data_IF_573681244217
#
_entry.id   IF_573681244217
#
_cell.length_a   1.000
_cell.length_b   1.000
_cell.length_c   1.000
_cell.angle_alpha   90.00
_cell.angle_beta   90.00
_cell.angle_gamma   90.00
#
_symmetry.space_group_name_H-M   'P 1'
#
loop_
_entity.id
_entity.type
_entity.pdbx_description
1 polymer ?
#
# COMPACT_ATOMS: atom_id res chain seq x y z
N UNK A 1 7.52 34.31 -34.57
CA UNK A 1 5.89 34.16 -34.67
C UNK A 1 6.01 33.95 -33.39
N UNK A 2 5.61 34.48 -32.15
CA UNK A 2 4.42 35.56 -31.75
C UNK A 2 3.27 34.66 -31.86
N UNK A 3 2.57 34.36 -30.08
CA UNK A 3 1.35 34.47 -30.37
C UNK A 3 0.91 33.61 -28.53
N UNK A 4 0.49 34.04 -27.64
CA UNK A 4 -0.21 35.13 -26.82
C UNK A 4 -0.71 34.37 -26.20
N UNK A 5 -0.64 34.66 -24.63
CA UNK A 5 -1.51 34.52 -23.53
C UNK A 5 -3.04 34.69 -23.38
N UNK A 6 -3.43 33.91 -22.66
CA UNK A 6 -5.10 34.47 -22.36
C UNK A 6 -4.80 33.85 -20.56
N UNK A 7 -4.91 34.87 -20.26
CA UNK A 7 -5.39 34.83 -18.04
C UNK A 7 -6.80 34.85 -18.38
N UNK A 8 -7.42 34.27 -17.46
CA UNK A 8 -8.71 34.82 -17.26
C UNK A 8 -8.79 34.56 -15.68
N UNK A 9 -8.85 36.42 -15.08
CA UNK A 9 -9.28 36.33 -13.89
C UNK A 9 -10.70 36.32 -13.53
N UNK A 10 -11.02 35.53 -12.22
CA UNK A 10 -12.40 35.71 -12.25
C UNK A 10 -12.11 35.67 -10.49
N UNK A 11 -12.89 37.17 -10.34
CA UNK A 11 -13.00 37.89 -8.99
C UNK A 11 -14.63 37.74 -8.64
N UNK A 12 -14.10 37.31 -6.93
CA UNK A 12 -15.37 36.85 -6.04
C UNK A 12 -16.29 38.41 -6.10
N UNK A 13 -17.45 37.38 -5.19
CA UNK A 13 -18.67 38.45 -4.49
C UNK A 13 -18.93 37.63 -3.75
N UNK A 14 -18.32 38.12 -2.58
CA UNK A 14 -18.99 37.62 -0.55
C UNK A 14 -20.54 38.56 -1.00
N UNK A 15 -21.07 37.98 -0.38
CA UNK A 15 -22.81 38.60 0.42
C UNK A 15 -22.97 37.73 1.40
N UNK A 16 -22.74 38.21 2.60
CA UNK A 16 -23.08 38.48 4.12
C UNK A 16 -24.70 38.41 3.61
N UNK A 17 -25.14 37.42 4.34
CA UNK A 17 -26.75 37.75 5.37
C UNK A 17 -26.61 37.21 6.79
N UNK A 18 -26.71 38.56 7.68
CA UNK A 18 -27.03 38.14 9.51
C UNK A 18 -28.29 37.62 9.26
N UNK A 19 -28.41 36.43 9.97
CA UNK A 19 -29.90 36.20 10.04
C UNK A 19 -30.30 35.83 12.06
N UNK A 20 -30.65 37.02 12.82
CA UNK A 20 -30.45 36.84 13.77
C UNK A 20 -32.13 35.87 14.20
N UNK A 21 -31.95 34.70 15.22
CA UNK A 21 -32.99 34.04 15.10
C UNK A 21 -32.79 33.56 16.74
N UNK A 22 -34.13 34.14 17.61
CA UNK A 22 -34.09 34.25 18.74
C UNK A 22 -34.44 32.84 19.37
N UNK A 23 -34.11 32.67 20.67
CA UNK A 23 -33.87 31.55 21.13
C UNK A 23 -35.05 31.40 22.25
N UNK A 24 -35.87 30.48 21.95
CA UNK A 24 -36.52 29.59 22.74
C UNK A 24 -36.58 28.46 23.72
N UNK A 25 -35.84 28.71 24.55
CA UNK A 25 -35.60 27.44 25.75
C UNK A 25 -36.59 26.52 25.96
N UNK A 26 -36.42 25.54 25.53
CA UNK A 26 -37.54 24.28 25.57
C UNK A 26 -36.93 23.24 26.33
N UNK A 27 -37.07 23.18 27.76
CA UNK A 27 -36.46 22.05 28.91
C UNK A 27 -36.78 20.76 27.75
N UNK A 28 -35.85 19.56 27.44
CA UNK A 28 -35.99 18.28 27.18
C UNK A 28 -35.65 17.65 28.68
N UNK A 29 -36.40 16.38 29.03
CA UNK A 29 -36.13 15.33 29.69
C UNK A 29 -34.28 15.06 29.59
N UNK A 30 -33.34 14.65 30.82
CA UNK A 30 -32.25 14.13 30.69
C UNK A 30 -32.24 12.51 29.86
N UNK A 31 -32.57 12.33 28.61
CA UNK A 31 -32.48 10.98 28.01
C UNK A 31 -30.58 10.66 28.64
N UNK A 32 -31.09 9.43 29.63
CA UNK A 32 -29.53 8.52 29.51
C UNK A 32 -28.13 8.28 28.66
N UNK A 33 -27.92 9.38 27.86
CA UNK A 33 -26.91 9.13 26.99
C UNK A 33 -25.70 7.72 27.23
N UNK A 34 -26.47 6.92 26.66
CA UNK A 34 -25.66 5.81 26.18
C UNK A 34 -24.11 7.05 25.38
N UNK A 35 -22.90 6.77 26.01
CA UNK A 35 -21.69 7.11 25.48
C UNK A 35 -21.20 6.53 24.56
N UNK A 36 -21.12 6.99 23.32
CA UNK A 36 -20.37 6.66 22.19
C UNK A 36 -19.47 6.17 22.72
N UNK A 37 -18.68 5.42 22.00
CA UNK A 37 -17.34 5.43 22.21
C UNK A 37 -16.93 6.08 21.37
N UNK A 38 -15.96 6.82 22.23
CA UNK A 38 -15.04 8.32 21.35
C UNK A 38 -14.74 7.73 20.32
N UNK A 39 -14.50 8.79 19.36
CA UNK A 39 -13.60 8.18 18.06
C UNK A 39 -12.07 7.91 18.31
N UNK A 40 -11.64 6.51 17.96
CA UNK A 40 -10.64 6.25 18.26
C UNK A 40 -9.53 7.10 17.23
N UNK A 41 -9.02 8.11 17.41
CA UNK A 41 -7.85 9.28 17.55
C UNK A 41 -7.03 8.29 16.11
N UNK A 42 -6.87 8.40 15.42
CA UNK A 42 -6.14 7.08 14.24
C UNK A 42 -4.42 8.19 14.81
N UNK A 43 -4.09 6.94 15.19
CA UNK A 43 -2.50 6.94 15.99
C UNK A 43 -1.72 7.26 14.70
N UNK A 44 -0.88 8.42 14.49
CA UNK A 44 -0.38 8.49 13.45
C UNK A 44 0.75 7.64 12.87
N UNK A 45 0.66 7.39 11.17
CA UNK A 45 0.96 6.25 10.66
C UNK A 45 2.64 6.14 11.01
N UNK A 46 3.40 5.16 11.52
CA UNK A 46 4.74 4.96 12.33
C UNK A 46 5.27 4.70 11.38
N UNK A 47 6.80 4.79 10.86
CA UNK A 47 7.13 3.89 10.37
C UNK A 47 8.66 3.72 11.29
N UNK A 48 9.26 2.33 10.66
CA UNK A 48 9.89 1.63 11.15
C UNK A 48 10.45 -0.19 11.16
N UNK A 49 10.51 -0.59 12.38
CA UNK A 49 10.55 -2.18 11.79
C UNK A 49 9.51 -3.08 12.96
N UNK A 50 8.91 -3.89 12.99
CA UNK A 50 7.89 -4.47 13.52
C UNK A 50 7.92 -6.30 13.67
N UNK A 51 8.24 -7.04 15.20
CA UNK A 51 8.27 -7.99 15.03
C UNK A 51 6.93 -8.79 14.35
N UNK A 52 5.56 -8.05 14.48
CA UNK A 52 4.42 -9.00 14.07
C UNK A 52 3.84 -8.06 13.41
N UNK A 53 2.80 -8.75 12.05
CA UNK A 53 2.33 -8.44 10.57
C UNK A 53 1.22 -7.61 11.74
N UNK A 54 0.68 -7.67 12.93
CA UNK A 54 -0.60 -6.56 13.57
C UNK A 54 0.13 -5.66 13.60
N UNK A 55 1.27 -5.55 14.36
CA UNK A 55 2.15 -3.83 14.46
C UNK A 55 2.27 -3.08 13.59
N UNK A 56 2.95 -4.29 12.35
CA UNK A 56 3.13 -3.26 11.11
C UNK A 56 1.81 -2.82 10.58
N UNK A 57 0.46 -3.38 10.55
CA UNK A 57 -0.60 -3.06 10.17
C UNK A 57 -0.73 -1.89 10.64
N UNK A 58 -0.74 -1.52 12.19
CA UNK A 58 -1.29 -0.60 12.94
C UNK A 58 -0.18 0.63 12.66
N UNK A 59 1.28 0.40 12.36
CA UNK A 59 1.77 1.50 12.32
C UNK A 59 1.45 1.99 10.73
N UNK A 60 1.40 0.87 9.46
CA UNK A 60 1.34 1.58 8.01
C UNK A 60 0.22 2.27 7.93
N UNK A 61 -1.05 2.08 8.77
CA UNK A 61 -2.11 2.94 8.69
C UNK A 61 -3.21 2.32 7.72
N UNK A 62 -3.12 0.97 7.25
CA UNK A 62 -3.81 0.35 6.26
C UNK A 62 -3.87 -1.29 6.80
N UNK A 63 -5.09 -1.89 5.78
CA UNK A 63 -5.10 -3.62 6.04
C UNK A 63 -3.90 -4.37 4.77
N UNK A 64 -3.07 -4.71 6.05
CA UNK A 64 -2.02 -5.60 5.38
C UNK A 64 -2.53 -6.94 5.07
N UNK A 65 -1.77 -8.31 4.31
CA UNK A 65 -1.63 -8.89 3.87
C UNK A 65 -0.05 -9.88 3.99
N UNK A 66 -0.25 -11.27 4.47
CA UNK A 66 0.46 -12.24 4.63
C UNK A 66 0.40 -13.38 4.03
N UNK A 67 1.64 -13.88 3.45
CA UNK A 67 1.70 -15.53 3.26
C UNK A 67 1.10 -15.90 3.89
N UNK A 68 0.49 -17.12 3.30
CA UNK A 68 -0.25 -18.54 4.75
C UNK A 68 0.78 -19.72 3.76
N UNK A 69 1.51 -19.86 3.07
CA UNK A 69 1.91 -20.76 2.27
C UNK A 69 3.67 -20.42 1.88
N UNK A 70 4.54 -20.90 2.10
CA UNK A 70 6.22 -19.99 2.12
C UNK A 70 6.90 -21.15 1.59
N UNK A 71 6.47 -22.29 1.17
CA UNK A 71 7.45 -22.98 0.15
C UNK A 71 8.58 -23.64 1.42
N UNK A 72 8.52 -23.62 2.76
CA UNK A 72 9.77 -24.30 3.58
C UNK A 72 10.45 -22.81 3.68
N UNK A 73 10.28 -21.69 3.08
CA UNK A 73 10.76 -20.22 3.56
C UNK A 73 10.73 -19.86 4.92
N UNK A 74 11.17 -19.27 5.70
CA UNK A 74 10.97 -18.50 6.93
C UNK A 74 11.45 -17.14 6.58
N UNK A 75 10.26 -16.02 7.36
CA UNK A 75 10.25 -15.04 7.25
C UNK A 75 11.74 -14.50 8.15
N UNK A 76 12.69 -13.85 7.24
CA UNK A 76 14.19 -13.19 7.02
C UNK A 76 14.67 -12.05 8.32
N UNK A 77 13.49 -11.59 9.14
CA UNK A 77 13.59 -10.37 9.63
C UNK A 77 12.18 -9.67 9.92
N UNK A 78 12.25 -8.33 10.59
CA UNK A 78 10.84 -7.93 10.95
C UNK A 78 10.07 -7.36 9.46
N UNK A 79 8.88 -7.18 10.03
CA UNK A 79 8.03 -6.43 8.71
C UNK A 79 8.34 -5.08 8.67
N UNK A 80 8.94 -4.25 8.01
CA UNK A 80 9.35 -2.95 7.67
C UNK A 80 8.08 -2.12 7.20
N UNK A 81 8.13 -0.88 7.52
CA UNK A 81 7.36 -0.22 7.08
C UNK A 81 8.04 0.99 7.05
N UNK A 82 7.62 1.92 5.56
CA UNK A 82 8.48 2.84 5.11
C UNK A 82 7.80 4.23 4.46
N UNK A 83 8.16 5.50 4.12
CA UNK A 83 7.37 6.13 3.58
C UNK A 83 7.60 5.42 1.93
N UNK A 84 6.57 6.06 1.44
CA UNK A 84 6.89 5.50 -0.58
C UNK A 84 7.96 7.05 -0.92
N UNK A 85 9.15 6.08 -1.84
CA UNK A 85 9.90 6.98 -2.36
C UNK A 85 9.67 7.98 -3.38
N UNK A 86 8.58 7.28 -4.13
CA UNK A 86 8.01 7.98 -5.76
C UNK A 86 7.83 9.83 -4.98
N UNK A 87 8.29 10.53 -5.83
CA UNK A 87 7.86 11.75 -5.68
C UNK A 87 6.33 12.10 -5.73
N UNK A 88 5.52 12.62 -4.92
CA UNK A 88 4.35 13.32 -5.09
C UNK A 88 3.83 12.52 -4.00
N UNK A 89 4.63 11.34 -3.41
CA UNK A 89 3.93 10.01 -2.77
C UNK A 89 4.27 9.67 -1.23
N UNK A 90 5.27 10.59 -0.72
CA UNK A 90 5.85 10.43 0.76
C UNK A 90 5.17 10.55 1.76
N UNK A 91 3.60 11.06 1.44
CA UNK A 91 2.53 10.65 2.37
C UNK A 91 2.30 9.27 2.28
N UNK A 92 2.09 8.60 1.87
CA UNK A 92 2.01 7.21 1.60
C UNK A 92 3.07 6.07 2.29
N UNK A 93 2.68 4.90 2.72
CA UNK A 93 3.26 3.97 3.29
C UNK A 93 3.13 2.55 2.94
N UNK A 94 4.82 1.94 2.41
CA UNK A 94 4.71 0.77 2.16
C UNK A 94 5.09 -0.27 3.42
N UNK A 95 4.57 -1.19 3.71
CA UNK A 95 4.92 -2.69 4.44
C UNK A 95 5.48 -3.50 3.46
N UNK A 96 6.73 -3.98 3.81
CA UNK A 96 7.67 -5.04 3.50
C UNK A 96 8.06 -6.06 4.47
N UNK A 97 8.26 -6.99 3.96
CA UNK A 97 8.75 -8.40 4.55
C UNK A 97 9.32 -9.47 3.48
N UNK A 98 10.38 -10.21 3.85
CA UNK A 98 11.55 -10.80 2.89
C UNK A 98 11.34 -12.11 3.43
N UNK A 99 11.51 -13.39 2.99
CA UNK A 99 11.25 -14.73 3.38
C UNK A 99 12.45 -15.20 2.44
N UNK A 100 13.11 -16.88 3.06
CA UNK A 100 14.30 -17.16 2.92
C UNK A 100 15.65 -16.96 3.79
N UNK A 101 16.69 -17.02 2.87
CA UNK A 101 17.90 -16.83 3.80
C UNK A 101 18.71 -16.10 2.68
N UNK A 102 19.77 -14.65 3.54
CA UNK A 102 20.29 -14.10 2.34
C UNK A 102 21.45 -14.72 1.50
N UNK A 103 21.63 -16.56 1.51
CA UNK A 103 22.46 -17.12 0.36
C UNK A 103 21.35 -18.03 0.09
N UNK A 104 20.38 -18.13 0.41
CA UNK A 104 19.19 -18.50 -0.45
C UNK A 104 18.46 -18.10 -1.71
N UNK A 105 17.69 -19.02 -2.01
CA UNK A 105 16.20 -18.11 -2.78
C UNK A 105 15.52 -17.23 -1.83
N UNK A 106 14.88 -16.23 -2.09
CA UNK A 106 14.23 -14.78 -1.46
C UNK A 106 13.08 -14.36 -2.31
N UNK A 107 12.01 -15.04 -1.22
CA UNK A 107 10.66 -13.77 -1.79
C UNK A 107 10.30 -12.96 -1.02
N UNK A 108 9.93 -11.55 -1.49
CA UNK A 108 9.32 -10.84 -0.38
C UNK A 108 8.13 -9.94 -1.37
N UNK A 109 7.35 -9.53 -0.12
CA UNK A 109 6.41 -9.09 -0.32
C UNK A 109 5.98 -7.33 0.17
N UNK A 110 5.70 -6.55 -0.98
CA UNK A 110 5.67 -4.92 -0.08
C UNK A 110 4.33 -4.63 -0.81
N UNK A 111 3.73 -3.81 -0.06
CA UNK A 111 2.36 -3.85 -0.02
C UNK A 111 2.25 -2.19 -0.04
N UNK A 112 1.12 -1.17 -0.56
CA UNK A 112 1.15 0.34 -0.65
C UNK A 112 0.04 0.53 -0.49
N UNK A 113 -0.73 1.97 0.26
CA UNK A 113 -1.97 2.43 0.12
C UNK A 113 -2.16 3.49 -1.27
N UNK A 114 -0.96 3.16 -2.53
CA UNK A 114 -0.66 4.79 -2.74
C UNK A 114 -1.72 4.03 -4.36
N UNK A 115 -2.27 2.86 -4.75
CA UNK A 115 -2.92 2.42 -5.55
C UNK A 115 -1.48 2.91 -7.09
N UNK A 116 -0.26 3.08 -6.89
CA UNK A 116 0.83 3.22 -7.38
C UNK A 116 2.20 2.87 -7.44
N UNK A 117 2.90 2.25 -8.55
CA UNK A 117 4.62 2.03 -7.62
C UNK A 117 5.07 2.72 -6.49
N UNK A 118 5.46 2.48 -5.78
CA UNK A 118 6.37 3.29 -4.77
C UNK A 118 7.58 3.01 -5.20
N UNK A 119 8.21 2.35 -5.90
CA UNK A 119 9.18 2.15 -6.49
C UNK A 119 9.87 2.28 -7.77
N UNK A 120 10.47 2.64 -8.65
CA UNK A 120 10.11 2.05 -10.45
C UNK A 120 10.14 0.55 -10.26
N UNK A 121 9.21 -0.06 -11.54
CA UNK A 121 9.66 -1.26 -11.51
C UNK A 121 11.02 -1.58 -12.57
N UNK A 122 11.47 -2.33 -12.13
CA UNK A 122 12.82 -3.08 -12.42
C UNK A 122 12.94 -4.14 -13.63
N UNK A 123 13.13 -4.41 -14.47
CA UNK A 123 13.74 -4.99 -15.79
C UNK A 123 12.22 -5.02 -16.92
N UNK A 124 12.37 -6.27 -17.93
CA UNK A 124 11.56 -6.68 -18.76
C UNK A 124 9.94 -6.81 -18.80
N UNK A 125 8.85 -7.09 -19.36
CA UNK A 125 7.62 -7.49 -19.18
C UNK A 125 7.83 -8.73 -19.70
N UNK A 126 7.29 -9.47 -18.88
CA UNK A 126 7.14 -10.95 -19.56
C UNK A 126 5.82 -11.22 -19.82
N UNK A 127 4.94 -11.29 -19.02
CA UNK A 127 3.83 -11.36 -19.43
C UNK A 127 2.08 -10.77 -18.05
N UNK A 128 1.55 -11.27 -18.70
CA UNK A 128 0.14 -10.69 -17.19
C UNK A 128 -0.49 -12.44 -16.67
N UNK A 129 -0.43 -12.11 -15.29
CA UNK A 129 -1.05 -12.82 -14.16
C UNK A 129 -2.06 -13.26 -13.80
N UNK A 130 -3.34 -13.54 -13.45
CA UNK A 130 -4.39 -13.54 -13.04
C UNK A 130 -4.17 -13.97 -11.11
N UNK A 131 -4.47 -12.68 -10.69
CA UNK A 131 -3.76 -12.92 -9.05
C UNK A 131 -4.91 -12.31 -8.41
N UNK A 132 -6.04 -13.21 -7.38
CA UNK A 132 -7.33 -13.14 -6.82
C UNK A 132 -8.00 -12.04 -7.57
N UNK A 133 -8.76 -12.44 -8.49
CA UNK A 133 -9.52 -11.97 -9.79
C UNK A 133 -8.85 -10.66 -10.63
N UNK A 134 -7.73 -10.10 -10.09
CA UNK A 134 -7.43 -8.83 -10.76
C UNK A 134 -6.15 -9.49 -11.75
N UNK A 135 -5.75 -8.64 -12.84
CA UNK A 135 -4.62 -8.71 -13.46
C UNK A 135 -3.31 -8.26 -13.17
N UNK A 136 -2.37 -9.20 -12.94
CA UNK A 136 -0.96 -8.45 -12.32
C UNK A 136 -0.23 -8.53 -13.89
N UNK A 137 1.04 -7.82 -13.50
CA UNK A 137 2.02 -7.87 -14.58
C UNK A 137 3.19 -8.52 -14.13
N UNK A 138 4.18 -9.23 -14.85
CA UNK A 138 4.92 -10.08 -14.36
C UNK A 138 6.40 -9.33 -14.91
N UNK A 139 7.38 -9.02 -14.34
CA UNK A 139 8.37 -8.29 -14.87
C UNK A 139 9.62 -9.71 -14.89
N UNK A 140 10.91 -9.55 -15.57
CA UNK A 140 11.72 -10.22 -15.00
C UNK A 140 12.95 -9.38 -15.57
N UNK A 141 14.42 -9.62 -14.39
CA UNK A 141 15.54 -8.88 -14.86
C UNK A 141 16.66 -10.13 -14.40
N UNK A 142 17.96 -9.94 -15.23
CA UNK A 142 18.61 -10.55 -16.20
C UNK A 142 20.03 -10.43 -14.58
N UNK A 143 20.13 -11.11 -13.94
CA UNK A 143 21.28 -11.04 -12.92
C UNK A 143 22.79 -11.11 -13.26
N UNK A 144 23.31 -11.95 -14.41
CA UNK A 144 24.29 -12.54 -15.16
C UNK A 144 23.98 -12.92 -16.79
N UNK A 145 23.06 -13.44 -16.61
CA UNK A 145 22.77 -13.61 -18.56
C UNK A 145 21.39 -13.79 -18.67
N UNK A 146 20.57 -13.46 -19.19
CA UNK A 146 19.35 -13.60 -20.12
C UNK A 146 18.66 -14.94 -20.08
N UNK A 147 19.73 -16.08 -20.21
CA UNK A 147 18.96 -17.13 -20.42
C UNK A 147 18.03 -17.59 -19.32
N UNK A 148 18.18 -17.28 -18.17
CA UNK A 148 16.64 -17.12 -17.16
C UNK A 148 17.12 -15.72 -15.93
N UNK A 149 15.67 -15.55 -16.11
CA UNK A 149 15.49 -14.01 -15.12
C UNK A 149 15.91 -14.67 -13.48
N UNK A 150 16.91 -14.29 -13.16
CA UNK A 150 17.64 -13.74 -11.88
C UNK A 150 16.44 -13.49 -10.89
N UNK A 151 16.09 -12.32 -11.52
CA UNK A 151 14.79 -11.32 -10.20
C UNK A 151 13.27 -11.87 -11.20
N UNK A 152 12.54 -12.09 -10.50
CA UNK A 152 11.04 -11.81 -11.24
C UNK A 152 10.58 -11.02 -10.24
N UNK A 153 9.75 -10.02 -10.88
CA UNK A 153 8.84 -8.99 -10.44
C UNK A 153 7.77 -8.75 -10.45
N UNK A 154 6.47 -9.39 -9.58
CA UNK A 154 4.74 -9.40 -9.61
C UNK A 154 4.47 -8.59 -9.19
N UNK A 155 3.43 -7.29 -9.77
CA UNK A 155 2.75 -6.34 -9.65
C UNK A 155 1.22 -6.27 -9.72
N UNK A 156 0.80 -6.02 -9.00
CA UNK A 156 -0.60 -5.96 -9.08
C UNK A 156 -1.40 -4.40 -8.28
N UNK A 157 -2.61 -4.18 -8.27
CA UNK A 157 -3.12 -3.26 -7.88
C UNK A 157 -4.56 -4.29 -7.44
N UNK A 158 -4.98 -4.01 -6.43
CA UNK A 158 -6.66 -4.96 -5.83
C UNK A 158 -7.27 -3.67 -4.91
N UNK A 159 -8.15 -3.02 -4.44
CA UNK A 159 -8.87 -2.66 -3.66
C UNK A 159 -8.48 -1.09 -3.27
N UNK A 160 -7.42 -0.37 -4.49
CA UNK A 160 -6.38 0.63 -4.17
C UNK A 160 -5.27 0.44 -3.59
N UNK A 161 -4.99 -0.75 -3.01
CA UNK A 161 -3.96 -1.63 -2.42
C UNK A 161 -2.91 -1.99 -3.82
N UNK A 162 -1.95 -1.53 -3.47
CA UNK A 162 -0.54 -2.10 -4.47
C UNK A 162 0.31 -3.40 -3.61
N UNK A 163 0.39 -4.02 -4.77
CA UNK A 163 1.32 -5.02 -4.42
C UNK A 163 2.40 -5.43 -5.34
N UNK A 164 3.53 -5.72 -4.69
CA UNK A 164 4.91 -6.12 -5.20
C UNK A 164 5.44 -7.65 -4.58
N UNK A 165 5.21 -8.24 -5.47
CA UNK A 165 6.03 -9.70 -4.91
C UNK A 165 7.08 -10.12 -5.77
N UNK A 166 8.56 -10.17 -4.86
CA UNK A 166 9.50 -10.55 -5.49
C UNK A 166 10.28 -11.57 -6.10
N UNK A 167 11.06 -11.90 -6.16
CA UNK A 167 11.32 -13.28 -5.62
C UNK A 167 13.19 -12.83 -6.37
N UNK A 168 14.13 -13.55 -5.60
CA UNK A 168 15.73 -13.94 -6.40
C UNK A 168 15.50 -15.26 -6.33
N UNK A 169 16.03 -15.76 -7.19
CA UNK A 169 16.48 -17.12 -7.78
C UNK A 169 15.34 -18.21 -8.06
N UNK A 170 13.80 -17.44 -7.52
CA UNK A 170 12.85 -18.61 -7.61
C UNK A 170 12.24 -18.70 -8.81
N UNK A 171 11.82 -20.25 -8.98
CA UNK A 171 11.20 -20.13 -10.31
C UNK A 171 9.69 -19.35 -10.14
N UNK A 172 9.22 -18.90 -11.50
CA UNK A 172 8.27 -18.06 -11.58
C UNK A 172 7.09 -18.38 -10.96
N UNK A 173 6.79 -20.15 -10.46
CA UNK A 173 5.33 -20.43 -10.72
C UNK A 173 5.34 -20.65 -9.12
N UNK A 174 6.41 -20.05 -8.37
CA UNK A 174 6.62 -20.49 -7.00
C UNK A 174 6.25 -18.91 -6.63
N UNK A 175 6.70 -18.04 -7.02
CA UNK A 175 5.93 -16.76 -6.92
C UNK A 175 4.65 -16.50 -6.94
N UNK A 176 4.18 -16.84 -7.78
CA UNK A 176 2.69 -17.03 -8.67
C UNK A 176 2.17 -17.13 -7.06
N UNK A 177 2.01 -18.52 -7.10
CA UNK A 177 1.98 -19.31 -5.94
C UNK A 177 2.20 -18.27 -4.74
N UNK A 178 3.37 -18.09 -4.55
CA UNK A 178 3.21 -17.26 -2.97
C UNK A 178 1.95 -16.12 -2.81
N UNK A 179 1.90 -15.28 -4.23
CA UNK A 179 0.97 -13.92 -4.33
C UNK A 179 0.03 -14.75 -4.44
N UNK A 180 -0.86 -15.71 -4.69
CA UNK A 180 -1.68 -16.47 -4.54
C UNK A 180 -2.24 -16.80 -2.93
N UNK A 181 -1.51 -16.96 -2.48
CA UNK A 181 -1.73 -17.35 -0.90
C UNK A 181 -1.36 -16.10 0.43
N UNK A 182 -1.98 -14.78 -0.32
CA UNK A 182 -1.58 -14.02 0.70
C UNK A 182 -2.81 -13.66 1.09
N UNK A 183 -3.38 -13.84 2.40
CA UNK A 183 -4.39 -14.25 2.95
C UNK A 183 -3.99 -12.25 4.28
N UNK A 184 -5.66 -11.64 4.77
CA UNK A 184 -5.38 -10.66 4.95
C UNK A 184 -4.95 -11.11 6.90
N UNK A 185 -4.11 -9.84 7.15
CA UNK A 185 -3.74 -9.93 8.89
C UNK A 185 -5.22 -10.06 9.92
N UNK A 186 -4.84 -10.83 10.52
CA UNK A 186 -6.29 -11.19 11.49
C UNK A 186 -5.34 -10.93 13.28
#
# INVERSE_FOLDING_TARGET
>A
MHRSRVVTVWQALATTAAALVTSAALALPAAAGTSAPAPRTARPAATGNFATWPQAEAAAGFPLRRPTRLHGLHRAGPVTVRRCETRGQHHKRVASAVYGTPFTALLSISENNSGAPCAPVSGFFLRNVRIHGVTGRLYGACLVSCARAGVLDLIWIRHGTEYEAKSVNEPKHVLINFARHLHRVR
#
